data_IF_501307603896
#
_entry.id   IF_501307603896
#
_cell.length_a   1.000
_cell.length_b   1.000
_cell.length_c   1.000
_cell.angle_alpha   90.00
_cell.angle_beta   90.00
_cell.angle_gamma   90.00
#
_symmetry.space_group_name_H-M   'P 1'
#
loop_
_entity.id
_entity.type
_entity.pdbx_description
1 polymer ?
#
# COMPACT_ATOMS: atom_id res chain seq x y z
N UNK A 1 17.06 21.66 40.66
CA UNK A 1 15.83 21.02 39.74
C UNK A 1 16.45 20.45 38.47
N UNK A 2 16.39 19.20 38.74
CA UNK A 2 16.75 18.67 37.38
C UNK A 2 16.37 18.72 35.97
N UNK A 3 16.86 18.62 35.20
CA UNK A 3 16.62 19.21 34.21
C UNK A 3 15.43 18.07 33.36
N UNK A 4 14.79 17.43 33.00
CA UNK A 4 14.30 16.32 32.99
C UNK A 4 14.84 16.38 31.36
N UNK A 5 15.74 16.01 30.56
CA UNK A 5 16.15 16.29 29.63
C UNK A 5 15.03 14.89 28.62
N UNK A 6 13.92 15.38 27.51
CA UNK A 6 13.16 14.52 27.07
C UNK A 6 13.72 13.54 26.19
N UNK A 7 13.86 12.23 25.90
CA UNK A 7 14.50 11.49 25.09
C UNK A 7 14.27 11.52 24.05
N UNK A 8 14.16 12.07 23.15
CA UNK A 8 13.88 12.76 21.69
C UNK A 8 13.84 11.60 20.91
N UNK A 9 14.89 10.15 21.04
CA UNK A 9 14.86 8.75 20.02
C UNK A 9 13.27 8.32 19.77
N UNK A 10 12.55 8.22 20.83
CA UNK A 10 11.20 7.97 20.27
C UNK A 10 10.94 8.52 19.09
N UNK A 11 10.88 9.65 18.64
CA UNK A 11 10.38 10.36 17.47
C UNK A 11 11.23 10.00 16.34
N UNK A 12 11.08 8.97 15.90
CA UNK A 12 11.78 8.58 14.75
C UNK A 12 11.02 8.71 13.75
N UNK A 13 11.69 9.04 12.85
CA UNK A 13 10.82 10.01 11.84
C UNK A 13 10.51 8.72 10.72
N UNK A 14 9.24 8.48 11.16
CA UNK A 14 8.41 7.36 9.78
C UNK A 14 7.61 7.94 8.88
N UNK A 15 8.04 8.00 7.13
CA UNK A 15 7.15 8.04 6.50
C UNK A 15 6.52 6.60 6.06
N UNK A 16 5.15 6.25 5.80
CA UNK A 16 4.64 5.34 4.88
C UNK A 16 4.92 5.24 3.45
N UNK A 17 5.52 6.32 2.78
CA UNK A 17 5.76 6.45 1.10
C UNK A 17 7.44 6.30 1.31
N UNK A 18 7.85 5.27 0.32
CA UNK A 18 8.97 4.77 0.17
C UNK A 18 9.97 6.05 -0.94
N UNK A 19 9.39 6.77 -1.55
CA UNK A 19 9.81 7.94 -2.02
C UNK A 19 10.28 8.99 -0.59
N UNK A 20 9.70 9.32 0.13
CA UNK A 20 9.75 9.78 1.43
C UNK A 20 10.87 9.61 2.17
N UNK A 21 11.12 8.29 2.39
CA UNK A 21 11.78 7.76 3.08
C UNK A 21 13.45 7.70 2.43
N UNK A 22 13.63 7.32 1.12
CA UNK A 22 14.76 7.64 0.00
C UNK A 22 15.50 8.87 0.16
N UNK A 23 14.41 10.08 -0.25
CA UNK A 23 14.65 11.48 -0.04
C UNK A 23 15.26 11.73 1.26
N UNK A 24 14.71 11.03 2.27
CA UNK A 24 14.90 11.53 3.82
C UNK A 24 16.67 10.88 3.90
N UNK A 25 17.07 10.03 3.48
CA UNK A 25 17.64 9.15 3.58
C UNK A 25 18.96 9.78 3.17
N UNK A 26 18.74 10.37 1.95
CA UNK A 26 19.62 10.99 1.38
C UNK A 26 19.93 12.45 1.53
N UNK A 27 19.26 12.91 1.93
CA UNK A 27 19.37 14.43 2.37
C UNK A 27 20.29 14.26 3.51
N UNK A 28 20.05 13.19 4.67
CA UNK A 28 20.35 13.12 5.90
C UNK A 28 22.27 12.84 5.71
N UNK A 29 22.30 11.86 5.19
CA UNK A 29 23.70 11.62 4.28
C UNK A 29 24.85 12.11 3.70
N UNK A 30 23.89 13.38 3.23
CA UNK A 30 24.66 13.92 1.78
C UNK A 30 25.03 13.30 0.47
N UNK A 31 24.13 11.63 0.41
CA UNK A 31 24.79 10.70 -0.87
C UNK A 31 23.52 11.11 -2.33
N UNK A 32 23.86 10.83 -3.05
CA UNK A 32 23.49 11.06 -4.56
C UNK A 32 22.44 9.82 -4.58
N UNK A 33 22.88 8.60 -3.99
CA UNK A 33 22.42 7.34 -4.22
C UNK A 33 22.82 6.42 -2.60
N UNK A 34 21.61 5.68 -2.43
CA UNK A 34 21.67 4.89 -1.59
C UNK A 34 22.17 3.46 -2.21
N UNK A 35 23.40 2.68 -1.49
CA UNK A 35 23.42 1.50 -1.28
C UNK A 35 22.41 0.58 -0.92
N UNK A 36 22.09 0.08 -2.16
CA UNK A 36 21.17 -1.39 -2.14
C UNK A 36 19.94 -1.09 -2.22
N UNK A 37 19.98 0.67 -2.47
CA UNK A 37 18.08 0.70 -3.20
C UNK A 37 18.88 1.18 -4.74
N UNK A 38 17.75 1.07 -5.70
CA UNK A 38 17.68 1.31 -7.35
C UNK A 38 16.43 2.07 -7.35
N UNK A 39 16.42 2.98 -8.07
CA UNK A 39 15.36 3.86 -8.61
C UNK A 39 15.11 4.64 -9.83
N UNK A 40 13.81 4.22 -10.24
CA UNK A 40 13.92 4.58 -11.46
C UNK A 40 12.55 5.28 -11.80
N UNK A 41 13.05 6.73 -12.83
CA UNK A 41 11.68 8.07 -12.33
C UNK A 41 11.91 8.32 -13.83
N UNK A 42 10.07 8.15 -13.75
CA UNK A 42 9.28 8.75 -15.45
C UNK A 42 8.37 10.24 -15.19
N UNK A 43 8.46 10.75 -15.73
CA UNK A 43 7.30 11.94 -15.88
C UNK A 43 6.21 11.72 -17.09
N UNK A 44 5.41 11.59 -17.30
CA UNK A 44 4.54 12.16 -18.43
C UNK A 44 3.16 12.68 -18.17
N UNK A 45 2.39 13.46 -19.04
CA UNK A 45 1.43 14.02 -18.83
C UNK A 45 0.90 14.21 -17.54
N UNK A 46 1.66 14.87 -16.63
CA UNK A 46 1.90 15.76 -15.03
C UNK A 46 1.46 14.34 -14.22
N UNK A 47 1.99 13.13 -14.50
CA UNK A 47 2.19 11.87 -13.46
C UNK A 47 3.55 12.10 -13.70
N UNK A 48 3.96 11.54 -12.47
CA UNK A 48 5.66 11.35 -11.94
C UNK A 48 5.04 9.66 -11.25
N UNK A 49 6.16 8.74 -12.09
CA UNK A 49 5.98 7.22 -11.91
C UNK A 49 7.30 6.89 -11.16
N UNK A 50 7.57 6.44 -10.14
CA UNK A 50 8.81 6.31 -9.52
C UNK A 50 9.13 4.51 -8.96
N UNK A 51 9.74 3.96 -9.64
CA UNK A 51 9.99 2.72 -9.29
C UNK A 51 11.09 2.44 -8.44
N UNK A 52 11.06 2.23 -7.20
CA UNK A 52 12.24 1.67 -5.96
C UNK A 52 12.48 0.61 -5.77
N UNK A 53 13.42 -0.08 -6.05
CA UNK A 53 13.87 -1.38 -5.62
C UNK A 53 14.95 -1.42 -4.21
N UNK A 54 14.43 -2.37 -3.30
CA UNK A 54 15.30 -2.28 -1.84
C UNK A 54 16.03 -3.61 -2.36
N UNK A 55 17.08 -4.25 -2.37
CA UNK A 55 17.82 -5.17 -3.03
C UNK A 55 18.09 -5.91 -1.87
N UNK A 56 18.34 -5.27 -1.16
CA UNK A 56 19.16 -6.44 0.19
C UNK A 56 18.86 -5.21 1.63
N UNK A 57 19.27 -5.68 2.84
CA UNK A 57 18.99 -5.40 3.86
C UNK A 57 19.73 -3.99 4.52
N UNK A 58 20.88 -3.95 4.20
CA UNK A 58 21.66 -3.07 4.46
C UNK A 58 21.14 -1.87 3.53
N UNK A 59 20.35 -1.72 2.50
CA UNK A 59 20.00 -0.27 1.84
C UNK A 59 17.90 -0.39 2.44
N UNK A 60 17.88 -1.96 2.98
CA UNK A 60 16.40 -1.55 4.18
C UNK A 60 16.74 -0.64 5.05
N UNK A 61 17.55 -0.97 5.64
CA UNK A 61 18.28 -0.08 6.71
C UNK A 61 18.38 1.48 7.31
N UNK A 62 19.05 1.80 5.34
CA UNK A 62 19.08 3.26 5.32
C UNK A 62 18.09 3.58 4.92
N UNK A 63 16.73 3.12 4.10
CA UNK A 63 15.77 3.76 3.95
C UNK A 63 14.45 3.27 5.02
N UNK A 64 14.88 2.42 6.21
CA UNK A 64 13.83 2.09 6.69
C UNK A 64 12.42 1.21 6.05
N UNK A 65 12.56 0.90 5.36
CA UNK A 65 11.58 0.23 4.80
C UNK A 65 12.25 -1.19 4.18
N UNK A 66 11.21 -2.31 4.14
CA UNK A 66 11.61 -3.52 4.15
C UNK A 66 12.09 -3.72 2.53
N UNK A 67 13.16 -4.61 2.58
CA UNK A 67 13.27 -5.46 0.95
C UNK A 67 12.32 -5.70 0.24
N UNK A 68 12.41 -5.24 -1.06
CA UNK A 68 11.02 -5.16 -2.28
C UNK A 68 11.21 -4.20 -2.95
N UNK A 69 10.10 -4.59 -3.47
CA UNK A 69 9.48 -3.54 -5.09
C UNK A 69 8.44 -2.31 -4.61
N UNK A 70 9.00 -1.29 -4.66
CA UNK A 70 7.89 0.33 -4.33
C UNK A 70 7.69 0.54 -5.64
N UNK A 71 6.56 0.71 -5.98
CA UNK A 71 6.03 1.86 -7.24
C UNK A 71 5.20 3.22 -6.38
N UNK A 72 5.32 4.23 -6.82
CA UNK A 72 4.73 5.66 -6.50
C UNK A 72 4.48 6.28 -7.92
N UNK A 73 3.01 6.42 -7.73
CA UNK A 73 2.18 7.30 -8.65
C UNK A 73 1.99 8.63 -8.16
N UNK A 74 2.53 9.62 -8.72
CA UNK A 74 2.61 10.98 -7.95
C UNK A 74 1.84 12.07 -9.01
N UNK A 75 0.87 12.82 -8.39
CA UNK A 75 -0.31 13.64 -9.70
C UNK A 75 -0.73 14.26 -8.59
N UNK A 76 0.14 15.70 -8.77
CA UNK A 76 -0.39 17.08 -7.87
C UNK A 76 -1.70 17.73 -8.56
N UNK A 77 -2.43 17.26 -9.33
CA UNK A 77 -3.03 17.91 -10.02
C UNK A 77 -4.64 16.90 -10.16
N UNK A 78 -4.60 15.64 -8.73
CA UNK A 78 -5.65 15.12 -8.72
C UNK A 78 -6.51 15.72 -7.88
N UNK A 79 -6.17 16.66 -6.71
CA UNK A 79 -6.99 17.39 -5.76
C UNK A 79 -7.98 18.21 -6.81
N UNK A 80 -8.09 18.96 -8.36
CA UNK A 80 -8.53 19.71 -8.52
C UNK A 80 -10.04 19.00 -9.04
N UNK A 81 -9.90 17.02 -9.20
CA UNK A 81 -10.66 16.30 -9.01
C UNK A 81 -11.72 16.59 -10.61
N UNK A 82 -10.79 16.78 -11.98
CA UNK A 82 -10.79 16.88 -13.25
C UNK A 82 -10.81 15.16 -13.21
N UNK A 83 -12.29 15.00 -13.72
CA UNK A 83 -12.74 14.07 -14.62
C UNK A 83 -11.80 13.07 -15.71
N UNK A 84 -11.25 14.33 -16.58
CA UNK A 84 -10.48 13.50 -18.16
C UNK A 84 -9.02 13.04 -17.13
N UNK A 85 -8.51 14.30 -16.11
CA UNK A 85 -7.21 13.64 -15.74
C UNK A 85 -7.58 11.73 -14.44
N UNK A 86 -8.69 11.65 -14.36
CA UNK A 86 -8.82 11.06 -12.82
C UNK A 86 -8.89 9.29 -14.23
N UNK A 87 -9.29 9.38 -15.29
CA UNK A 87 -9.69 8.68 -15.94
C UNK A 87 -8.18 8.22 -16.50
N UNK A 88 -6.81 9.69 -16.85
CA UNK A 88 -5.90 8.75 -17.58
C UNK A 88 -4.97 8.44 -16.32
N UNK A 89 -5.18 9.06 -14.78
CA UNK A 89 -4.41 8.35 -13.77
C UNK A 89 -4.51 6.74 -13.95
N UNK A 90 -6.24 6.38 -13.62
CA UNK A 90 -6.95 5.66 -13.63
C UNK A 90 -6.02 4.38 -15.06
N UNK A 91 -5.88 4.51 -16.24
CA UNK A 91 -5.38 4.30 -17.05
C UNK A 91 -4.20 3.84 -16.55
N UNK A 92 -3.01 5.08 -16.53
CA UNK A 92 -1.94 4.91 -16.06
C UNK A 92 -1.51 3.99 -15.01
N UNK A 93 -2.20 4.01 -13.64
CA UNK A 93 -2.25 3.06 -12.61
C UNK A 93 -2.81 1.78 -13.09
N UNK A 94 -3.57 1.69 -13.97
CA UNK A 94 -3.73 -0.15 -14.34
C UNK A 94 -2.70 -0.93 -14.98
N UNK A 95 -1.99 0.35 -15.77
CA UNK A 95 -0.94 -0.51 -16.73
C UNK A 95 0.46 -0.34 -15.92
N UNK A 96 1.09 0.73 -14.83
CA UNK A 96 1.98 0.36 -14.22
C UNK A 96 1.90 -1.01 -13.21
N UNK A 97 0.72 -1.07 -12.61
CA UNK A 97 0.15 -2.07 -11.77
C UNK A 97 0.09 -3.48 -12.08
N UNK A 98 -0.60 -3.98 -13.61
CA UNK A 98 -0.35 -4.47 -14.42
C UNK A 98 1.08 -4.83 -14.90
N UNK A 99 1.86 -4.56 -15.02
CA UNK A 99 3.73 -4.34 -14.96
C UNK A 99 4.11 -4.82 -13.74
N UNK A 100 3.46 -4.44 -12.64
CA UNK A 100 4.02 -4.60 -11.04
C UNK A 100 3.86 -6.48 -10.69
N UNK A 101 2.37 -6.31 -11.15
CA UNK A 101 2.24 -8.11 -10.81
C UNK A 101 2.51 -8.99 -11.58
N UNK A 102 3.71 -8.58 -12.90
CA UNK A 102 4.14 -9.59 -13.69
C UNK A 102 5.96 -9.15 -13.19
N UNK A 103 5.87 -8.30 -12.74
CA UNK A 103 7.47 -7.85 -12.52
C UNK A 103 7.55 -8.52 -10.62
N UNK A 104 7.36 -8.93 -10.36
CA UNK A 104 6.67 -9.57 -8.40
C UNK A 104 6.16 -11.64 -8.99
N UNK A 105 5.83 -11.51 -10.16
CA UNK A 105 6.17 -12.93 -10.52
C UNK A 105 4.21 -13.21 -10.24
N UNK A 106 3.47 -12.69 -9.87
CA UNK A 106 1.75 -13.40 -10.17
C UNK A 106 1.23 -13.74 -11.52
N UNK A 107 0.98 -14.82 -11.20
CA UNK A 107 0.35 -15.27 -12.56
C UNK A 107 -1.23 -14.84 -12.82
N UNK A 108 -1.32 -14.42 -14.35
CA UNK A 108 -2.46 -13.85 -15.44
C UNK A 108 -3.48 -14.34 -14.36
N UNK A 109 -3.95 -15.68 -14.26
CA UNK A 109 -4.77 -16.27 -13.32
C UNK A 109 -4.97 -17.25 -12.21
N UNK A 110 -3.78 -15.97 -11.13
CA UNK A 110 -3.93 -16.35 -9.62
C UNK A 110 -5.36 -15.82 -9.34
N UNK A 111 -6.09 -16.38 -8.20
CA UNK A 111 -7.19 -16.67 -7.06
C UNK A 111 -6.31 -15.27 -6.11
N UNK A 112 -7.53 -14.41 -6.31
CA UNK A 112 -7.12 -12.97 -5.85
C UNK A 112 -8.19 -12.36 -4.75
N UNK A 113 -7.43 -12.44 -3.31
CA UNK A 113 -8.45 -11.76 -2.73
C UNK A 113 -8.02 -10.37 -2.29
N UNK A 114 -9.06 -9.23 -2.70
CA UNK A 114 -9.12 -8.20 -2.08
C UNK A 114 -9.21 -7.87 -0.36
N UNK A 115 -8.67 -7.31 0.17
CA UNK A 115 -8.73 -6.85 1.60
C UNK A 115 -8.79 -5.25 1.61
N UNK A 116 -9.71 -4.59 1.96
CA UNK A 116 -10.31 -3.56 2.10
C UNK A 116 -9.64 -2.79 3.95
N UNK A 117 -8.51 -2.52 4.09
CA UNK A 117 -8.50 -1.75 5.69
C UNK A 117 -9.01 -0.71 5.84
N UNK A 118 -8.70 -0.91 7.28
CA UNK A 118 -9.68 0.50 8.14
C UNK A 118 -10.91 0.23 8.05
N UNK A 119 -11.44 1.87 8.68
CA UNK A 119 -12.83 1.37 9.69
C UNK A 119 -13.75 2.56 8.35
N UNK A 120 -15.21 2.12 8.07
CA UNK A 120 -15.98 2.13 7.14
C UNK A 120 -16.96 3.57 8.27
N UNK A 121 -16.24 3.64 9.26
CA UNK A 121 -17.22 5.05 10.09
C UNK A 121 -16.51 6.42 10.09
N UNK A 122 -14.95 5.93 9.79
CA UNK A 122 -14.05 7.14 9.89
C UNK A 122 -13.47 7.46 8.73
N UNK A 123 -14.19 8.59 8.53
CA UNK A 123 -13.80 9.34 6.61
C UNK A 123 -12.21 9.45 6.08
N UNK A 124 -11.36 9.70 6.90
CA UNK A 124 -9.68 9.37 6.28
C UNK A 124 -9.48 8.06 6.43
N UNK A 125 -10.13 6.93 7.19
CA UNK A 125 -9.75 6.09 7.22
C UNK A 125 -10.27 4.16 6.25
N UNK A 126 -11.70 5.16 5.78
CA UNK A 126 -12.42 4.31 5.30
C UNK A 126 -11.76 4.13 3.56
N UNK A 127 -10.58 4.22 3.33
CA UNK A 127 -10.09 4.31 1.39
C UNK A 127 -10.72 2.84 1.49
N UNK A 128 -9.92 1.75 2.23
CA UNK A 128 -10.55 0.46 1.78
C UNK A 128 -12.05 -0.36 1.78
N UNK A 129 -12.62 -0.22 2.56
CA UNK A 129 -13.77 -0.05 2.65
C UNK A 129 -14.50 -0.02 0.97
N UNK A 130 -14.05 1.49 0.34
CA UNK A 130 -14.48 2.24 -0.29
C UNK A 130 -14.20 1.07 -1.78
N UNK A 131 -12.79 1.48 -1.98
CA UNK A 131 -12.20 0.18 -3.18
C UNK A 131 -12.77 -1.13 -3.37
N UNK A 132 -13.39 -1.60 -2.17
CA UNK A 132 -13.62 -2.66 -1.83
C UNK A 132 -15.16 -2.93 -2.49
N UNK A 133 -16.06 -1.54 -2.39
CA UNK A 133 -17.12 -1.51 -2.64
C UNK A 133 -18.09 -1.43 -4.29
N UNK A 134 -16.48 -0.85 -4.86
CA UNK A 134 -16.58 -0.47 -6.43
C UNK A 134 -15.87 -1.45 -6.85
N UNK A 135 -14.85 -2.89 -6.49
CA UNK A 135 -14.09 -3.50 -6.80
C UNK A 135 -15.26 -4.75 -7.69
N UNK A 136 -15.05 -5.32 -8.71
CA UNK A 136 -15.79 -6.57 -9.52
C UNK A 136 -15.17 -7.71 -8.65
N UNK A 137 -16.20 -8.22 -7.84
CA UNK A 137 -15.86 -9.81 -7.45
C UNK A 137 -16.15 -10.88 -8.30
N UNK A 138 -15.18 -11.82 -8.81
CA UNK A 138 -15.83 -12.88 -9.22
C UNK A 138 -15.89 -13.69 -9.14
N UNK A 139 -14.65 -14.29 -8.01
CA UNK A 139 -14.98 -15.92 -7.46
C UNK A 139 -16.23 -16.90 -7.70
N UNK A 140 -17.30 -15.87 -6.86
CA UNK A 140 -18.11 -16.76 -6.94
C UNK A 140 -18.92 -17.40 -8.51
N UNK A 141 -18.37 -16.50 -9.51
CA UNK A 141 -18.77 -17.08 -11.06
C UNK A 141 -17.63 -18.53 -11.52
N UNK A 142 -16.55 -18.33 -11.36
CA UNK A 142 -15.45 -19.65 -11.36
C UNK A 142 -16.04 -20.61 -10.73
N UNK A 143 -16.85 -20.44 -9.57
CA UNK A 143 -17.34 -21.57 -8.16
C UNK A 143 -18.83 -22.14 -8.81
N UNK A 144 -19.88 -21.30 -9.26
CA UNK A 144 -20.87 -21.53 -9.62
C UNK A 144 -21.50 -21.55 -10.97
N UNK A 145 -20.63 -21.30 -12.03
CA UNK A 145 -20.92 -20.67 -13.38
C UNK A 145 -19.74 -20.98 -14.13
N UNK A 146 -18.63 -21.74 -14.10
CA UNK A 146 -17.26 -21.78 -15.02
C UNK A 146 -17.36 -21.81 -15.99
N UNK A 147 -18.30 -22.31 -16.79
CA UNK A 147 -19.12 -22.12 -18.33
C UNK A 147 -19.31 -20.48 -18.69
N UNK A 148 -19.64 -19.95 -17.99
CA UNK A 148 -20.55 -18.50 -17.89
C UNK A 148 -18.85 -17.38 -18.19
N UNK A 149 -18.04 -18.09 -17.59
CA UNK A 149 -16.63 -16.88 -17.42
C UNK A 149 -16.22 -16.83 -18.47
N UNK A 150 -16.10 -15.42 -19.06
CA UNK A 150 -15.46 -15.21 -20.34
C UNK A 150 -14.16 -15.56 -20.09
N UNK A 151 -13.02 -15.51 -21.05
CA UNK A 151 -11.61 -15.52 -21.16
C UNK A 151 -10.95 -14.02 -20.75
N UNK A 152 -9.89 -13.91 -20.00
CA UNK A 152 -9.52 -12.67 -19.35
C UNK A 152 -10.41 -12.21 -18.23
N UNK A 153 -11.10 -13.27 -18.09
CA UNK A 153 -11.20 -12.69 -16.13
C UNK A 153 -10.14 -13.41 -15.50
N UNK A 154 -10.20 -12.76 -14.36
CA UNK A 154 -9.29 -13.24 -12.95
C UNK A 154 -10.38 -13.57 -11.99
N UNK A 155 -10.10 -14.86 -10.96
CA UNK A 155 -11.00 -15.62 -9.57
C UNK A 155 -10.89 -14.35 -8.84
N UNK A 156 -11.59 -12.77 -8.43
CA UNK A 156 -11.07 -12.30 -7.50
C UNK A 156 -12.58 -12.71 -6.42
N UNK A 157 -11.91 -12.63 -5.31
CA UNK A 157 -12.77 -12.39 -3.99
C UNK A 157 -12.44 -11.11 -3.13
N UNK A 158 -13.07 -10.33 -1.98
CA UNK A 158 -13.27 -9.48 -1.30
C UNK A 158 -13.55 -9.48 -0.04
N UNK A 159 -13.05 -9.17 0.94
CA UNK A 159 -13.54 -8.49 2.03
C UNK A 159 -13.00 -7.04 3.33
N UNK A 160 -14.17 -6.66 3.56
CA UNK A 160 -13.38 -5.76 4.53
C UNK A 160 -13.78 -5.82 5.96
N UNK A 161 -12.76 -6.40 6.67
CA UNK A 161 -13.22 -6.88 7.97
C UNK A 161 -13.45 -5.81 8.82
N UNK A 162 -13.35 -4.83 8.90
CA UNK A 162 -13.37 -3.11 9.90
C UNK A 162 -12.19 -3.72 10.79
N UNK A 163 -12.14 -2.44 11.80
CA UNK A 163 -11.22 -2.81 12.79
C UNK A 163 -11.49 -3.32 13.74
N UNK A 164 -10.26 -3.35 14.97
CA UNK A 164 -10.73 -4.63 16.03
C UNK A 164 -11.83 -3.71 17.21
N UNK A 165 -12.17 -2.14 17.02
CA UNK A 165 -13.01 -2.00 18.12
C UNK A 165 -14.36 -1.69 18.22
N UNK A 166 -14.56 -2.24 16.24
CA UNK A 166 -15.73 -3.09 16.22
C UNK A 166 -16.27 -4.44 16.02
N UNK A 167 -14.93 -5.36 15.29
CA UNK A 167 -15.23 -6.83 15.57
C UNK A 167 -14.77 -7.55 16.88
N UNK A 168 -14.27 -6.93 17.99
CA UNK A 168 -13.78 -7.44 18.84
C UNK A 168 -12.26 -8.52 18.59
N UNK A 169 -12.36 -8.59 16.82
CA UNK A 169 -11.15 -9.29 16.78
C UNK A 169 -9.97 -8.81 16.09
N UNK A 170 -8.76 -9.35 16.06
CA UNK A 170 -7.40 -8.14 15.23
C UNK A 170 -7.95 -8.43 13.91
N UNK A 171 -8.15 -7.52 12.91
CA UNK A 171 -8.33 -7.49 11.49
C UNK A 171 -7.19 -8.46 10.82
N UNK A 172 -5.86 -8.84 11.23
CA UNK A 172 -4.60 -9.31 10.36
C UNK A 172 -5.55 -11.41 10.98
N UNK A 173 -6.37 -11.42 12.17
CA UNK A 173 -6.99 -12.67 12.60
C UNK A 173 -7.63 -13.24 11.62
N UNK A 174 -8.71 -12.24 11.14
CA UNK A 174 -9.98 -12.38 10.25
C UNK A 174 -9.32 -12.85 8.97
N UNK A 175 -8.18 -11.65 8.49
CA UNK A 175 -7.89 -12.20 7.05
C UNK A 175 -7.40 -13.20 7.12
N UNK A 176 -6.50 -13.66 7.94
CA UNK A 176 -5.44 -15.11 8.04
C UNK A 176 -6.44 -16.16 7.87
N UNK A 177 -7.86 -15.79 8.83
CA UNK A 177 -8.51 -17.24 8.63
C UNK A 177 -9.56 -17.15 7.26
N UNK A 178 -9.94 -16.11 6.70
CA UNK A 178 -10.14 -15.88 5.34
C UNK A 178 -8.93 -16.42 4.14
N UNK A 179 -8.13 -16.49 4.58
CA UNK A 179 -6.75 -16.86 3.41
C UNK A 179 -6.76 -18.91 3.90
N UNK A 180 -6.52 -18.78 4.87
CA UNK A 180 -6.71 -20.19 5.43
C UNK A 180 -7.59 -20.85 4.58
N UNK A 181 -9.11 -20.68 4.75
CA UNK A 181 -10.19 -21.12 4.37
C UNK A 181 -10.32 -20.93 2.61
N UNK A 182 -10.26 -19.99 2.04
CA UNK A 182 -10.46 -19.55 0.40
C UNK A 182 -8.93 -19.58 -0.29
N UNK A 183 -7.86 -19.94 0.54
CA UNK A 183 -6.69 -20.15 -0.14
C UNK A 183 -6.50 -19.56 -1.53
N UNK A 184 -6.25 -18.16 -1.54
CA UNK A 184 -6.05 -17.36 -2.95
C UNK A 184 -4.59 -17.88 -2.84
N UNK A 185 -3.68 -17.32 -3.93
CA UNK A 185 -2.33 -17.01 -4.69
C UNK A 185 -2.03 -15.87 -4.29
N UNK A 186 -3.19 -14.90 -4.47
CA UNK A 186 -2.24 -13.58 -4.14
C UNK A 186 -3.42 -12.82 -3.12
N UNK A 187 -2.70 -12.13 -1.79
CA UNK A 187 -3.79 -10.91 -1.28
C UNK A 187 -3.38 -9.51 -1.90
N UNK A 188 -4.70 -8.40 -2.04
CA UNK A 188 -3.94 -7.39 -2.52
C UNK A 188 -4.62 -6.75 -1.18
N UNK A 189 -4.07 -5.94 -0.66
CA UNK A 189 -4.47 -5.27 0.72
C UNK A 189 -4.74 -3.49 0.62
N UNK A 190 -5.64 -2.89 0.75
CA UNK A 190 -5.91 -1.37 0.30
C UNK A 190 -6.01 -0.63 1.63
N UNK A 191 -5.18 0.15 1.81
CA UNK A 191 -5.09 1.07 3.64
C UNK A 191 -4.99 2.55 2.92
N UNK A 192 -5.58 3.20 3.96
CA UNK A 192 -5.25 4.67 3.94
C UNK A 192 -3.57 4.75 4.79
N UNK A 193 -2.67 5.87 3.76
CA UNK A 193 -1.98 6.00 4.67
C UNK A 193 -1.10 7.49 4.77
N UNK A 194 0.12 7.71 6.02
CA UNK A 194 -0.29 9.05 6.41
C UNK A 194 1.43 9.43 5.63
N UNK A 195 1.02 10.68 5.08
CA UNK A 195 2.31 11.23 4.57
C UNK A 195 2.74 12.54 5.63
N UNK A 196 3.94 13.16 4.89
CA UNK A 196 5.02 13.94 5.91
C UNK A 196 4.64 15.36 4.89
N UNK A 197 4.57 15.01 3.92
CA UNK A 197 4.45 16.15 3.01
C UNK A 197 3.02 16.11 2.46
N UNK A 198 2.50 17.25 2.63
CA UNK A 198 0.21 17.80 2.38
C UNK A 198 0.47 18.08 0.96
N UNK A 199 1.61 18.03 -0.18
CA UNK A 199 1.54 18.01 -1.41
C UNK A 199 0.96 16.43 -1.76
N UNK A 200 1.53 15.58 -1.05
CA UNK A 200 1.24 13.82 -1.55
C UNK A 200 -0.11 13.15 -1.13
N UNK A 201 -0.94 14.13 -0.10
CA UNK A 201 -2.29 14.08 0.69
C UNK A 201 -3.44 14.11 -0.94
N UNK A 202 -3.89 12.70 -0.61
CA UNK A 202 -5.02 12.40 -2.21
C UNK A 202 -4.56 12.96 -3.27
N UNK A 203 -2.84 12.88 -3.50
CA UNK A 203 -2.37 12.90 -5.04
C UNK A 203 -1.07 11.86 -5.23
N UNK A 204 -0.99 10.94 -4.38
CA UNK A 204 -0.23 10.20 -4.77
C UNK A 204 -0.44 8.53 -3.84
N UNK A 205 -0.59 7.31 -4.90
CA UNK A 205 -0.71 6.43 -5.07
C UNK A 205 0.88 5.51 -4.50
N UNK A 206 0.63 4.60 -3.37
CA UNK A 206 1.63 3.72 -3.39
C UNK A 206 1.46 2.20 -3.67
N UNK A 207 2.25 1.37 -4.30
CA UNK A 207 2.29 -0.43 -4.23
C UNK A 207 3.66 -0.69 -4.32
N UNK A 208 3.37 -1.82 -3.03
CA UNK A 208 4.20 -2.66 -2.61
C UNK A 208 4.10 -4.04 -2.42
N UNK A 209 5.13 -5.24 -2.60
CA UNK A 209 5.14 -6.45 -2.10
C UNK A 209 5.78 -6.98 -1.01
N UNK A 210 6.06 -5.91 -0.31
CA UNK A 210 6.58 -6.41 0.95
C UNK A 210 5.19 -6.14 2.07
N UNK A 211 3.70 -6.44 1.74
CA UNK A 211 2.66 -6.12 2.78
C UNK A 211 2.64 -4.96 3.50
N UNK A 212 1.86 -4.90 4.42
CA UNK A 212 1.61 -3.79 5.00
C UNK A 212 1.01 -4.30 6.69
N UNK A 213 1.53 -2.64 7.30
CA UNK A 213 1.20 -2.69 8.91
C UNK A 213 0.06 -1.91 8.83
N UNK A 214 -1.20 -2.23 9.22
CA UNK A 214 -2.26 -1.43 9.28
C UNK A 214 -2.27 -0.45 10.63
N UNK A 215 -2.36 0.74 10.21
CA UNK A 215 -2.36 1.42 11.38
C UNK A 215 -1.00 2.11 11.95
N UNK A 216 -0.26 2.21 10.77
CA UNK A 216 1.36 2.65 11.24
C UNK A 216 1.62 3.66 11.20
N UNK A 217 0.84 4.81 10.60
CA UNK A 217 0.46 6.06 10.71
C UNK A 217 0.18 7.05 11.97
N UNK A 218 -0.53 5.92 12.55
CA UNK A 218 -0.82 6.54 14.68
C UNK A 218 0.15 5.84 15.23
N UNK A 219 0.99 5.69 14.99
CA UNK A 219 1.60 4.57 15.91
C UNK A 219 1.48 3.33 16.54
N UNK A 220 0.46 2.72 15.93
CA UNK A 220 0.22 1.29 16.81
C UNK A 220 0.97 0.18 16.26
N UNK A 221 1.63 -0.67 16.69
CA UNK A 221 2.44 -1.74 16.21
C UNK A 221 1.51 -3.10 16.37
N UNK A 222 0.90 -2.95 15.12
CA UNK A 222 -0.20 -3.86 15.08
C UNK A 222 0.59 -4.67 14.24
N UNK A 223 0.22 -6.23 14.17
CA UNK A 223 0.82 -7.34 13.23
C UNK A 223 1.10 -6.73 11.67
N UNK A 224 1.57 -7.13 10.90
CA UNK A 224 2.07 -6.99 9.81
C UNK A 224 1.22 -8.41 9.23
N UNK A 225 0.96 -8.11 7.80
CA UNK A 225 0.43 -8.00 6.62
C UNK A 225 1.23 -8.29 5.91
N UNK A 226 1.85 -9.43 5.56
CA UNK A 226 2.84 -10.13 4.56
C UNK A 226 2.90 -11.18 3.96
N UNK A 227 3.79 -11.66 3.29
CA UNK A 227 3.92 -13.16 2.89
C UNK A 227 4.64 -14.17 4.12
N UNK A 228 5.06 -13.71 5.17
CA UNK A 228 5.48 -14.36 6.00
C UNK A 228 4.02 -14.79 7.03
N UNK A 229 3.51 -13.83 7.50
CA UNK A 229 2.26 -13.93 8.30
C UNK A 229 0.93 -14.99 7.33
N UNK A 230 1.04 -14.60 6.41
CA UNK A 230 -0.31 -14.72 6.06
C UNK A 230 0.20 -16.47 4.78
N UNK A 231 1.38 -17.30 4.31
CA UNK A 231 1.83 -17.85 3.50
C UNK A 231 1.67 -17.62 2.42
N UNK A 232 0.92 -16.77 1.54
CA UNK A 232 0.66 -16.03 0.51
C UNK A 232 1.44 -15.00 0.10
N UNK A 233 1.71 -14.42 -0.99
CA UNK A 233 2.18 -13.06 -1.20
C UNK A 233 1.33 -11.90 -1.07
N UNK A 234 1.19 -10.73 -1.16
CA UNK A 234 0.33 -9.52 -0.33
C UNK A 234 1.02 -8.29 -0.96
N UNK A 235 0.32 -7.65 -1.43
CA UNK A 235 0.70 -6.64 -2.71
C UNK A 235 -0.13 -5.53 -1.58
N UNK A 236 0.68 -4.41 -1.18
CA UNK A 236 0.01 -3.60 -0.14
C UNK A 236 -0.56 -1.82 -1.24
N UNK A 237 -1.80 -1.53 -1.66
CA UNK A 237 -1.89 -0.56 -2.11
C UNK A 237 -2.08 0.71 -1.47
N UNK A 238 -1.25 1.83 -1.15
CA UNK A 238 -2.08 2.65 -0.29
C UNK A 238 -2.10 4.07 -0.51
N UNK A 239 -3.08 5.26 -0.22
CA UNK A 239 -2.96 6.21 -0.58
C UNK A 239 -2.61 7.14 0.47
N UNK A 240 -1.89 8.03 0.82
CA UNK A 240 -2.35 9.60 1.76
C UNK A 240 -3.61 9.75 1.76
N UNK A 241 -4.14 9.63 3.17
CA UNK A 241 -5.45 10.47 3.07
C UNK A 241 -4.68 11.28 4.29
N UNK A 242 -4.26 11.39 5.25
CA UNK A 242 -3.64 12.31 6.54
C UNK A 242 -2.35 12.48 6.10
N UNK A 243 -1.63 13.89 7.38
CA UNK A 243 -0.79 14.45 7.39
C UNK A 243 0.05 13.76 8.81
N UNK A 244 1.57 13.62 9.04
CA UNK A 244 1.83 13.37 10.58
C UNK A 244 2.14 15.14 10.77
N UNK A 245 1.66 15.18 11.40
CA UNK A 245 2.11 16.57 12.31
C UNK A 245 3.35 16.11 13.74
N UNK A 246 4.38 17.14 13.22
CA UNK A 246 5.35 17.04 14.40
C UNK A 246 4.78 18.62 15.57
N UNK A 247 4.59 18.06 16.86
CA UNK A 247 4.40 18.61 17.74
C UNK A 247 5.68 19.32 18.49
N UNK A 248 6.57 20.66 18.20
CA UNK A 248 7.83 20.84 18.04
C UNK A 248 7.73 21.34 19.75
#
# INVERSE_FOLDING_TARGET
>A
MQEHQIDLSQYNIRTDLAVEAHDMAREQQQIDGIPGVRIDETESDGIRTSWIKVENQEGAEQIGKAPGTYLTVEVPALRTKDSNLQERVAAHFANEFSQFLQDVGIDANAKVLLVGLGNWNVTPDALGPHVIKQSMVTRHLFELAPDQVADGYRSVSAVSPGVLGITGIETSEIIYGVVQETKPDLVIAFDSLASRALSRVNTTIQVTDTGISPGAGVGNKRKQLNQETLGVPVIAVGVPIVIIMQVY
#
